data_IF_706673957236
#
_entry.id   IF_706673957236
#
_cell.length_a   1.000
_cell.length_b   1.000
_cell.length_c   1.000
_cell.angle_alpha   90.00
_cell.angle_beta   90.00
_cell.angle_gamma   90.00
#
_symmetry.space_group_name_H-M   'P 1'
#
loop_
_entity.id
_entity.type
_entity.pdbx_description
1 polymer ?
#
# COMPACT_ATOMS: atom_id res chain seq x y z
N UNK A 1 20.44 60.32 -7.86
CA UNK A 1 18.99 60.26 -8.14
C UNK A 1 19.43 60.54 -9.89
N UNK A 2 19.52 59.62 -10.90
CA UNK A 2 18.07 59.16 -11.51
C UNK A 2 18.60 57.48 -11.74
N UNK A 3 17.38 57.15 -11.85
CA UNK A 3 17.26 55.74 -12.21
C UNK A 3 17.23 55.59 -13.66
N UNK A 4 17.37 54.45 -14.38
CA UNK A 4 17.35 54.13 -15.75
C UNK A 4 17.23 52.37 -15.98
N UNK A 5 16.00 52.02 -15.68
CA UNK A 5 15.67 50.78 -15.94
C UNK A 5 15.70 50.27 -17.42
N UNK A 6 16.80 49.57 -18.47
CA UNK A 6 16.71 49.15 -19.48
C UNK A 6 15.87 48.12 -19.62
N UNK A 7 14.89 48.04 -19.72
CA UNK A 7 13.65 46.84 -20.04
C UNK A 7 14.13 45.84 -20.66
N UNK A 8 14.92 44.57 -20.45
CA UNK A 8 14.96 43.33 -21.16
C UNK A 8 13.64 42.78 -21.48
N UNK A 9 13.28 43.04 -22.84
CA UNK A 9 12.19 42.79 -23.33
C UNK A 9 12.45 40.96 -23.44
N UNK A 10 11.63 40.13 -22.51
CA UNK A 10 11.74 38.81 -22.60
C UNK A 10 11.19 38.62 -23.69
N UNK A 11 12.11 38.03 -25.10
CA UNK A 11 11.35 37.62 -26.04
C UNK A 11 10.85 35.77 -25.92
N UNK A 12 9.81 36.05 -25.86
CA UNK A 12 8.80 34.86 -26.03
C UNK A 12 9.36 34.49 -27.60
N UNK A 13 10.36 33.34 -27.63
CA UNK A 13 9.98 32.54 -29.29
C UNK A 13 9.25 31.74 -29.07
N UNK A 14 7.94 32.28 -29.62
CA UNK A 14 6.43 31.09 -30.27
C UNK A 14 7.36 30.54 -31.31
N UNK A 15 7.59 29.00 -30.87
CA UNK A 15 7.73 28.11 -31.56
C UNK A 15 6.12 27.62 -32.31
N UNK A 16 5.88 28.47 -33.43
CA UNK A 16 5.03 27.44 -33.97
C UNK A 16 4.87 26.32 -34.51
N UNK A 17 4.94 25.37 -33.72
CA UNK A 17 4.74 24.25 -34.15
C UNK A 17 3.67 23.22 -34.62
N UNK A 18 3.54 23.51 -36.35
CA UNK A 18 2.96 23.17 -37.38
C UNK A 18 3.06 21.34 -37.47
N UNK A 19 2.45 20.33 -37.05
CA UNK A 19 2.80 19.25 -37.57
C UNK A 19 1.74 18.49 -38.36
N UNK A 20 1.52 18.16 -39.31
CA UNK A 20 0.60 17.60 -40.07
C UNK A 20 0.30 15.85 -39.03
N UNK A 21 -0.57 16.00 -38.89
CA UNK A 21 -1.36 14.42 -38.17
C UNK A 21 -1.22 13.03 -39.47
N UNK A 22 -0.48 12.31 -38.99
CA UNK A 22 -0.53 10.99 -40.00
C UNK A 22 -2.02 10.67 -39.47
N UNK A 23 -2.50 9.84 -40.81
CA UNK A 23 -3.71 9.36 -40.78
C UNK A 23 -4.84 8.50 -39.99
N UNK A 24 -5.95 9.04 -39.17
CA UNK A 24 -7.08 8.33 -38.94
C UNK A 24 -6.30 7.24 -38.00
N UNK A 25 -6.98 7.74 -36.57
CA UNK A 25 -7.81 7.54 -35.82
C UNK A 25 -7.49 8.23 -34.26
N UNK A 26 -7.91 8.48 -33.33
CA UNK A 26 -8.01 9.03 -32.19
C UNK A 26 -7.50 10.90 -31.95
N UNK A 27 -8.61 11.48 -32.71
CA UNK A 27 -8.15 12.98 -32.72
C UNK A 27 -7.48 14.00 -31.25
N UNK A 28 -8.55 13.35 -30.31
CA UNK A 28 -8.19 13.79 -28.59
C UNK A 28 -7.83 13.58 -27.74
N UNK A 29 -6.19 12.86 -28.32
CA UNK A 29 -5.74 12.27 -27.94
C UNK A 29 -4.22 13.16 -27.70
N UNK A 30 -3.60 13.67 -29.06
CA UNK A 30 -2.62 13.94 -29.64
C UNK A 30 -2.22 15.50 -29.32
N UNK A 31 -3.41 16.47 -28.91
CA UNK A 31 -3.66 17.78 -28.60
C UNK A 31 -3.24 18.45 -27.41
N UNK A 32 -2.92 17.61 -26.24
CA UNK A 32 -2.46 17.23 -24.99
C UNK A 32 -1.18 16.78 -25.04
N UNK A 33 -0.93 16.23 -25.63
CA UNK A 33 1.01 14.65 -25.47
C UNK A 33 1.85 15.97 -26.40
N UNK A 34 1.28 16.64 -27.04
CA UNK A 34 2.53 17.66 -27.68
C UNK A 34 3.08 18.45 -26.83
N UNK A 35 2.60 19.43 -25.89
CA UNK A 35 2.88 20.50 -25.11
C UNK A 35 3.83 19.57 -24.11
N UNK A 36 3.08 18.71 -23.16
CA UNK A 36 3.95 17.85 -21.94
C UNK A 36 5.24 16.78 -22.51
N UNK A 37 4.71 16.42 -23.50
CA UNK A 37 6.44 15.72 -24.02
C UNK A 37 7.21 16.75 -24.29
N UNK A 38 7.00 17.81 -25.04
CA UNK A 38 8.20 19.09 -25.03
C UNK A 38 8.42 19.11 -23.51
N UNK A 39 7.79 19.47 -22.58
CA UNK A 39 8.56 19.87 -21.39
C UNK A 39 9.13 18.91 -20.68
N UNK A 40 8.61 17.44 -20.85
CA UNK A 40 9.45 16.77 -20.02
C UNK A 40 10.62 16.44 -21.27
N UNK A 41 10.81 17.18 -22.21
CA UNK A 41 12.00 17.07 -23.56
C UNK A 41 13.34 17.97 -23.09
N UNK A 42 12.49 19.23 -22.66
CA UNK A 42 13.24 20.37 -22.36
C UNK A 42 14.07 19.98 -20.48
N UNK A 43 13.17 19.48 -20.35
CA UNK A 43 13.52 18.79 -18.14
C UNK A 43 14.67 17.89 -18.68
N UNK A 44 14.29 16.81 -19.05
CA UNK A 44 15.78 15.91 -19.14
C UNK A 44 17.15 16.52 -19.68
N UNK A 45 17.02 17.60 -21.08
CA UNK A 45 17.90 18.38 -21.69
C UNK A 45 18.74 19.30 -20.47
N UNK A 46 17.61 19.67 -19.63
CA UNK A 46 18.77 20.76 -19.02
C UNK A 46 19.03 19.77 -17.65
N UNK A 47 18.16 18.43 -17.11
CA UNK A 47 19.09 17.35 -16.61
C UNK A 47 20.38 17.33 -17.00
N UNK A 48 20.69 16.68 -18.50
CA UNK A 48 21.70 16.25 -19.00
C UNK A 48 22.92 17.44 -18.77
N UNK A 49 22.82 18.84 -19.29
CA UNK A 49 23.64 19.68 -18.76
C UNK A 49 23.84 20.14 -17.98
N UNK A 50 23.02 19.66 -16.17
CA UNK A 50 23.33 19.89 -15.03
C UNK A 50 24.06 18.49 -14.60
N UNK A 51 23.98 17.60 -15.29
CA UNK A 51 24.72 16.34 -14.81
C UNK A 51 25.94 15.85 -15.07
N UNK A 52 27.06 16.88 -16.41
CA UNK A 52 27.96 17.41 -16.62
C UNK A 52 28.45 18.50 -15.23
N UNK A 53 27.94 18.69 -14.37
CA UNK A 53 28.49 19.70 -13.56
C UNK A 53 28.68 18.29 -12.11
N UNK A 54 29.84 18.32 -11.57
CA UNK A 54 29.44 17.23 -10.21
C UNK A 54 28.77 17.57 -8.98
N UNK A 55 27.53 18.18 -9.30
CA UNK A 55 26.70 18.19 -8.02
C UNK A 55 25.98 16.77 -6.99
N UNK A 56 26.99 16.81 -6.21
CA UNK A 56 26.86 15.87 -5.15
C UNK A 56 25.58 15.11 -5.29
N UNK A 57 25.70 13.81 -5.47
CA UNK A 57 24.51 13.04 -6.08
C UNK A 57 23.75 12.78 -4.78
N UNK A 58 23.06 13.12 -4.07
CA UNK A 58 23.11 12.58 -2.68
C UNK A 58 22.04 11.74 -2.81
N UNK A 59 20.84 12.23 -3.34
CA UNK A 59 19.52 11.10 -4.07
C UNK A 59 19.28 10.56 -5.33
N UNK A 60 19.29 8.88 -4.65
CA UNK A 60 19.33 8.45 -5.84
C UNK A 60 17.99 8.51 -6.88
N UNK A 61 17.20 8.72 -5.88
CA UNK A 61 15.90 8.83 -6.69
C UNK A 61 15.70 10.10 -7.84
N UNK A 62 16.09 10.89 -6.89
CA UNK A 62 16.20 12.28 -8.05
C UNK A 62 16.93 13.00 -9.14
N UNK A 63 17.83 11.73 -8.91
CA UNK A 63 19.21 12.25 -9.78
C UNK A 63 18.96 11.07 -10.92
N UNK A 64 17.74 11.09 -10.89
CA UNK A 64 17.53 10.24 -12.91
C UNK A 64 16.71 11.77 -13.67
N UNK A 65 16.68 11.34 -15.84
CA UNK A 65 15.55 12.24 -15.81
C UNK A 65 14.63 12.02 -15.65
N UNK A 66 13.73 13.03 -15.67
CA UNK A 66 12.30 13.30 -14.97
C UNK A 66 11.59 12.11 -15.93
N UNK A 67 11.54 12.19 -17.19
CA UNK A 67 10.77 10.90 -17.96
C UNK A 67 11.40 9.63 -17.49
N UNK A 68 12.46 9.27 -16.64
CA UNK A 68 12.74 8.07 -16.71
C UNK A 68 11.89 7.53 -15.24
N UNK A 69 12.03 8.80 -13.94
CA UNK A 69 11.14 8.43 -13.62
C UNK A 69 9.44 8.25 -13.18
N UNK A 70 9.32 9.42 -14.06
CA UNK A 70 7.95 8.82 -14.53
C UNK A 70 7.31 7.61 -15.21
N UNK A 71 8.47 7.02 -15.77
CA UNK A 71 8.30 5.27 -16.50
C UNK A 71 8.50 5.01 -15.96
N UNK A 72 9.00 4.55 -14.83
CA UNK A 72 9.27 3.69 -13.46
C UNK A 72 7.89 3.79 -12.84
N UNK A 73 7.64 5.27 -12.26
CA UNK A 73 6.24 5.18 -11.88
C UNK A 73 4.86 4.26 -12.16
N UNK A 74 4.84 4.69 -13.73
CA UNK A 74 3.96 4.04 -14.09
C UNK A 74 3.74 2.59 -14.58
N UNK A 75 5.32 1.98 -14.40
CA UNK A 75 5.40 0.41 -14.32
C UNK A 75 4.39 0.00 -13.30
N UNK A 76 4.32 0.76 -12.42
CA UNK A 76 3.78 0.02 -11.24
C UNK A 76 3.07 0.86 -10.41
N UNK A 77 1.81 1.85 -11.94
CA UNK A 77 0.52 2.89 -11.25
C UNK A 77 -0.33 2.18 -10.42
N UNK A 78 -0.81 1.22 -10.16
CA UNK A 78 -1.70 0.26 -9.30
C UNK A 78 -1.07 0.69 -7.82
N UNK A 79 0.61 -0.06 -7.59
CA UNK A 79 0.68 -0.17 -6.20
C UNK A 79 1.06 1.67 -6.11
N UNK A 80 1.44 2.62 -6.97
CA UNK A 80 1.50 3.89 -6.36
C UNK A 80 0.62 4.55 -5.80
N UNK A 81 -0.42 4.50 -6.50
CA UNK A 81 -2.22 5.22 -6.30
C UNK A 81 -2.66 5.06 -4.81
N UNK A 82 -2.05 2.78 -4.89
CA UNK A 82 -2.84 2.58 -3.41
C UNK A 82 -2.19 3.03 -2.44
N UNK A 83 -0.71 3.38 -2.56
CA UNK A 83 -0.09 3.63 -1.35
C UNK A 83 0.37 5.50 -1.32
N UNK A 84 -0.53 6.19 -2.27
CA UNK A 84 -0.37 7.45 -1.92
C UNK A 84 -1.87 8.11 -1.34
N UNK A 85 -3.23 6.52 -1.74
CA UNK A 85 -4.25 6.83 -0.88
C UNK A 85 -3.83 6.90 0.51
N UNK A 86 -4.71 7.77 1.22
CA UNK A 86 -5.27 7.94 2.48
C UNK A 86 -5.56 6.53 3.25
N UNK A 87 -5.25 5.35 4.08
CA UNK A 87 -6.09 4.51 4.92
C UNK A 87 -7.45 4.80 4.65
N UNK A 88 -8.89 4.23 4.64
CA UNK A 88 -9.87 4.21 4.71
C UNK A 88 -10.03 4.35 6.42
N UNK A 89 -9.23 3.39 7.05
CA UNK A 89 -9.61 3.50 8.58
C UNK A 89 -9.07 4.74 9.33
N UNK A 90 -7.78 5.45 8.77
CA UNK A 90 -6.91 6.23 9.19
C UNK A 90 -7.14 7.79 8.74
N UNK A 91 -8.64 8.23 8.25
CA UNK A 91 -8.86 9.54 7.97
C UNK A 91 -8.80 10.18 8.67
N UNK A 92 -7.83 10.83 9.19
CA UNK A 92 -8.01 12.23 10.07
C UNK A 92 -7.87 13.44 8.64
N UNK A 93 -8.99 13.53 8.06
CA UNK A 93 -9.08 14.41 7.36
C UNK A 93 -9.68 15.95 7.39
N UNK A 94 -9.16 16.98 7.39
CA UNK A 94 -10.15 18.19 7.49
C UNK A 94 -11.52 17.99 6.74
N UNK A 95 -12.44 18.14 7.75
CA UNK A 95 -13.85 18.21 6.78
C UNK A 95 -14.55 16.93 6.72
N UNK A 96 -14.14 15.69 7.17
CA UNK A 96 -14.55 14.46 7.08
C UNK A 96 -16.06 14.31 8.06
N UNK A 97 -15.42 15.24 8.70
CA UNK A 97 -17.09 15.28 9.85
C UNK A 97 -17.78 15.38 9.29
N UNK A 98 -18.00 16.58 8.71
CA UNK A 98 -19.02 16.68 7.68
C UNK A 98 -19.48 16.35 6.72
N UNK A 99 -18.41 15.50 5.85
CA UNK A 99 -19.32 14.54 4.83
C UNK A 99 -19.73 13.65 5.42
N UNK A 100 -19.13 12.91 6.77
CA UNK A 100 -19.95 11.55 7.44
C UNK A 100 -21.71 11.82 7.41
N UNK A 101 -21.67 13.48 8.03
CA UNK A 101 -23.12 13.87 8.48
C UNK A 101 -23.46 13.82 7.14
N UNK A 102 -23.35 14.71 6.14
CA UNK A 102 -23.96 15.04 5.15
C UNK A 102 -24.42 13.91 3.83
N UNK A 103 -23.22 13.10 3.70
CA UNK A 103 -23.04 12.27 2.31
C UNK A 103 -23.11 10.39 2.64
N UNK A 104 -23.70 9.86 1.98
CA UNK A 104 -24.17 8.69 1.79
C UNK A 104 -22.36 7.54 2.16
N UNK A 105 -21.93 6.39 2.71
CA UNK A 105 -20.81 5.78 3.27
C UNK A 105 -20.13 5.66 1.59
N UNK A 106 -21.12 5.09 0.39
CA UNK A 106 -20.45 4.79 -0.52
C UNK A 106 -20.03 6.18 -1.53
N UNK A 107 -20.76 6.87 -1.40
CA UNK A 107 -20.07 8.48 -2.24
C UNK A 107 -18.61 8.92 -1.36
N UNK A 108 -18.49 8.91 0.05
CA UNK A 108 -17.52 9.07 0.60
C UNK A 108 -16.27 7.65 0.13
N UNK A 109 -16.68 6.97 0.20
CA UNK A 109 -15.64 5.72 -0.59
C UNK A 109 -15.10 6.54 -2.11
N UNK A 110 -15.94 6.59 -2.72
CA UNK A 110 -15.84 6.84 -4.15
C UNK A 110 -14.56 8.37 -4.42
N UNK A 111 -15.48 9.51 -3.07
CA UNK A 111 -14.41 10.55 -3.56
C UNK A 111 -13.05 10.35 -2.24
N UNK A 112 -12.70 9.71 -1.45
CA UNK A 112 -11.38 9.08 -0.58
C UNK A 112 -10.29 8.72 -2.33
N UNK A 113 -10.97 8.42 -3.11
CA UNK A 113 -10.12 7.75 -3.94
C UNK A 113 -9.40 8.68 -4.79
N UNK A 114 -9.81 9.85 -4.93
CA UNK A 114 -9.37 11.24 -5.55
C UNK A 114 -8.49 12.03 -4.31
N UNK A 115 -8.38 11.68 -3.35
CA UNK A 115 -7.56 12.33 -2.27
C UNK A 115 -6.32 12.07 -2.35
N UNK A 116 -5.20 12.33 -2.21
CA UNK A 116 -4.05 11.88 -2.31
C UNK A 116 -2.98 12.30 -1.00
N UNK A 117 -2.68 11.84 -0.29
CA UNK A 117 -1.60 11.43 0.50
C UNK A 117 -0.18 11.89 -0.08
N UNK A 118 0.86 12.79 0.68
CA UNK A 118 2.42 12.76 0.05
C UNK A 118 3.04 12.49 1.50
N UNK A 119 2.47 11.75 2.58
CA UNK A 119 3.86 11.88 3.30
C UNK A 119 4.32 10.65 3.37
N UNK A 120 4.08 9.65 2.56
CA UNK A 120 4.70 8.37 2.27
C UNK A 120 6.22 8.75 1.72
N UNK A 121 5.86 9.72 0.71
CA UNK A 121 7.11 10.23 -0.25
C UNK A 121 7.85 11.27 0.57
N UNK A 122 7.15 11.96 1.21
CA UNK A 122 7.98 13.05 2.33
C UNK A 122 8.87 12.22 3.40
N UNK A 123 8.28 11.52 3.95
CA UNK A 123 9.34 10.21 4.96
C UNK A 123 10.23 9.45 4.10
N UNK A 124 10.42 9.27 2.76
CA UNK A 124 10.91 8.65 1.92
C UNK A 124 12.45 9.59 1.26
N UNK A 125 11.90 10.91 0.87
CA UNK A 125 12.62 12.36 1.19
C UNK A 125 13.97 12.29 2.48
N UNK A 126 12.87 12.43 3.27
CA UNK A 126 13.28 12.74 4.68
C UNK A 126 14.42 11.53 4.58
N UNK A 127 14.31 10.53 5.20
CA UNK A 127 15.06 9.46 4.75
C UNK A 127 16.27 9.30 4.58
N UNK A 128 16.09 9.69 3.06
CA UNK A 128 17.13 9.72 2.22
C UNK A 128 18.36 11.58 2.48
N UNK A 129 18.10 12.25 2.55
CA UNK A 129 18.60 13.51 3.18
C UNK A 129 19.25 12.96 4.79
N UNK A 130 18.50 12.29 5.60
CA UNK A 130 19.35 11.41 6.65
C UNK A 130 20.33 10.68 6.37
N UNK A 131 20.58 9.68 5.12
CA UNK A 131 21.40 9.28 4.91
C UNK A 131 22.44 9.64 3.75
N UNK A 132 22.04 10.41 3.61
CA UNK A 132 23.30 11.35 2.76
C UNK A 132 24.09 11.98 3.55
N UNK A 133 23.27 13.09 4.79
CA UNK A 133 24.12 13.55 5.60
C UNK A 133 24.95 13.10 6.90
N UNK A 134 25.86 13.22 7.14
CA UNK A 134 26.47 12.85 8.70
C UNK A 134 25.95 13.66 9.72
N UNK A 135 25.08 13.50 10.06
CA UNK A 135 24.30 14.44 10.96
C UNK A 135 25.11 14.25 12.47
N UNK A 136 25.94 15.43 12.75
CA UNK A 136 26.99 14.94 13.86
C UNK A 136 25.72 15.91 15.28
N UNK A 137 24.12 16.30 14.69
CA UNK A 137 23.33 16.69 16.43
C UNK A 137 23.05 15.25 16.71
N UNK A 138 23.04 15.57 18.06
CA UNK A 138 22.43 14.69 19.17
C UNK A 138 20.80 13.93 19.18
N UNK A 139 20.51 15.28 18.69
CA UNK A 139 19.24 15.36 18.60
C UNK A 139 18.43 15.10 17.60
N UNK A 140 18.77 14.96 16.37
CA UNK A 140 18.34 14.42 14.93
C UNK A 140 18.85 13.01 15.07
N UNK A 141 19.83 12.24 15.31
CA UNK A 141 19.84 10.66 15.58
C UNK A 141 18.82 10.34 16.45
N UNK A 142 18.12 10.64 17.51
CA UNK A 142 17.04 9.97 17.50
C UNK A 142 15.74 9.90 16.56
N UNK A 143 15.48 11.28 16.30
CA UNK A 143 14.42 11.33 15.20
C UNK A 143 15.20 10.21 13.85
N UNK A 144 15.98 10.42 13.59
CA UNK A 144 16.14 9.69 12.32
C UNK A 144 16.54 8.07 12.40
N UNK A 145 16.97 7.69 14.20
CA UNK A 145 17.07 6.28 14.01
C UNK A 145 15.55 5.71 14.01
N UNK A 146 14.31 6.65 14.61
CA UNK A 146 13.07 6.18 14.85
C UNK A 146 12.39 6.07 12.94
N UNK A 147 12.75 6.94 12.51
CA UNK A 147 12.31 6.96 11.11
C UNK A 147 12.85 5.61 10.18
N UNK A 148 14.01 5.60 10.37
CA UNK A 148 15.09 4.34 9.62
C UNK A 148 14.43 2.86 10.24
N UNK A 149 13.97 3.02 11.62
CA UNK A 149 13.74 1.62 12.14
C UNK A 149 12.31 1.57 12.41
N UNK A 150 11.21 2.53 12.14
CA UNK A 150 10.23 1.95 11.37
C UNK A 150 9.39 1.00 10.22
N UNK A 151 10.30 0.83 9.56
CA UNK A 151 10.17 -0.14 8.58
C UNK A 151 10.44 -1.37 8.82
N UNK A 152 11.01 -1.92 9.87
CA UNK A 152 11.76 -3.08 10.35
C UNK A 152 10.68 -4.05 10.84
N UNK A 153 9.91 -4.91 9.61
CA UNK A 153 9.08 -5.55 9.73
C UNK A 153 8.90 -6.39 11.63
N UNK A 154 7.77 -5.74 11.85
CA UNK A 154 6.57 -6.06 12.65
C UNK A 154 7.20 -7.54 12.93
N UNK A 155 8.03 -7.95 13.83
CA UNK A 155 7.88 -10.11 14.50
C UNK A 155 6.94 -10.01 14.46
N UNK A 156 6.20 -11.27 13.72
CA UNK A 156 4.41 -11.51 14.08
C UNK A 156 4.79 -12.19 15.30
N UNK A 157 3.97 -11.93 16.20
CA UNK A 157 3.97 -12.57 17.18
C UNK A 157 2.73 -14.09 17.24
N UNK A 158 4.10 -14.85 16.79
CA UNK A 158 4.44 -16.28 17.07
C UNK A 158 3.58 -16.95 17.90
N UNK A 159 2.48 -17.26 17.82
CA UNK A 159 1.77 -18.01 19.26
C UNK A 159 2.58 -19.39 20.15
N UNK A 160 4.22 -18.60 20.69
CA UNK A 160 5.06 -20.60 20.95
C UNK A 160 4.63 -21.64 21.52
N UNK A 161 3.02 -21.43 21.81
CA UNK A 161 2.53 -22.90 22.51
C UNK A 161 2.04 -23.42 21.32
N UNK A 162 1.18 -22.34 20.23
CA UNK A 162 0.87 -22.99 18.80
C UNK A 162 1.80 -23.78 17.90
N UNK A 163 2.63 -23.49 18.20
CA UNK A 163 4.01 -23.85 17.10
C UNK A 163 4.43 -25.74 16.91
N UNK A 164 4.24 -26.10 18.79
CA UNK A 164 4.33 -27.61 18.58
C UNK A 164 3.19 -28.16 19.50
N UNK A 165 2.44 -28.11 19.04
CA UNK A 165 0.62 -28.97 18.91
C UNK A 165 0.51 -28.91 20.39
N UNK A 166 1.07 -27.89 21.40
CA UNK A 166 -0.24 -28.30 22.23
C UNK A 166 -0.99 -27.14 22.55
N UNK A 167 -1.42 -26.45 21.32
CA UNK A 167 -2.79 -26.60 20.97
C UNK A 167 -3.48 -27.15 19.88
N UNK A 168 -4.77 -27.75 20.74
CA UNK A 168 -5.62 -28.38 19.58
C UNK A 168 -6.24 -27.41 18.29
N UNK A 169 -5.62 -28.05 17.43
CA UNK A 169 -6.12 -27.72 15.98
C UNK A 169 -7.21 -28.13 14.80
N UNK A 170 -8.46 -27.76 15.07
CA UNK A 170 -9.21 -28.33 14.36
C UNK A 170 -9.04 -28.70 12.74
N UNK A 171 -8.08 -29.40 12.43
CA UNK A 171 -8.03 -29.50 10.64
C UNK A 171 -7.39 -30.63 10.21
N UNK A 172 -8.47 -31.40 9.53
CA UNK A 172 -8.14 -32.06 8.79
C UNK A 172 -6.83 -32.77 8.45
N UNK A 173 -6.09 -34.40 8.96
CA UNK A 173 -4.92 -34.95 8.96
C UNK A 173 -5.17 -35.64 7.09
N UNK A 174 -4.67 -35.13 6.31
CA UNK A 174 -5.44 -36.42 4.98
C UNK A 174 -4.96 -38.23 4.99
N UNK A 175 -3.69 -38.24 5.94
CA UNK A 175 -3.19 -39.32 5.93
C UNK A 175 -4.30 -40.41 6.86
N UNK A 176 -5.11 -39.19 7.59
CA UNK A 176 -6.03 -40.28 8.46
C UNK A 176 -7.62 -40.21 8.28
N UNK A 177 -7.86 -39.47 6.97
CA UNK A 177 -9.09 -39.52 6.64
C UNK A 177 -9.04 -41.04 5.84
N UNK A 178 -10.18 -41.40 6.32
CA UNK A 178 -10.78 -42.82 6.20
C UNK A 178 -10.01 -44.19 6.54
N UNK A 179 -9.18 -44.03 7.42
CA UNK A 179 -8.11 -45.00 8.48
C UNK A 179 -8.92 -45.62 8.72
N UNK A 180 -10.10 -45.91 8.93
CA UNK A 180 -11.03 -47.55 9.20
C UNK A 180 -12.15 -47.09 8.72
N UNK A 181 -12.88 -47.78 7.85
CA UNK A 181 -14.19 -48.24 7.90
C UNK A 181 -15.02 -48.23 9.05
N UNK A 182 -16.53 -47.54 9.03
CA UNK A 182 -17.40 -47.95 10.17
C UNK A 182 -17.78 -49.09 9.70
N UNK A 183 -17.80 -50.03 11.45
CA UNK A 183 -18.34 -50.80 11.07
C UNK A 183 -19.79 -50.48 12.07
N UNK A 184 -20.94 -51.70 11.57
CA UNK A 184 -22.13 -51.25 13.04
C UNK A 184 -21.86 -52.05 14.25
N UNK A 185 -21.92 -51.16 15.15
CA UNK A 185 -21.57 -51.76 16.53
C UNK A 185 -22.70 -52.95 16.87
N UNK A 186 -22.18 -54.02 16.70
CA UNK A 186 -22.70 -55.25 16.88
C UNK A 186 -22.45 -55.40 18.68
N UNK A 187 -23.08 -54.63 19.72
CA UNK A 187 -23.00 -54.66 20.97
C UNK A 187 -23.87 -55.80 20.97
N UNK A 188 -23.27 -56.63 21.70
CA UNK A 188 -24.10 -57.87 22.37
C UNK A 188 -24.38 -57.23 23.70
N UNK A 189 -25.68 -56.93 23.83
CA UNK A 189 -25.70 -56.66 25.68
C UNK A 189 -26.43 -57.68 26.20
N UNK A 190 -26.02 -58.72 26.02
CA UNK A 190 -26.60 -60.06 27.05
C UNK A 190 -26.29 -59.43 28.14
N UNK A 191 -25.22 -59.36 28.67
CA UNK A 191 -25.02 -59.06 29.96
C UNK A 191 -25.57 -57.82 31.32
N UNK A 192 -26.41 -56.98 29.93
CA UNK A 192 -26.78 -55.83 30.31
C UNK A 192 -28.37 -55.78 29.65
N UNK A 193 -29.19 -56.34 30.00
CA UNK A 193 -30.91 -56.26 29.31
C UNK A 193 -31.51 -55.19 29.41
N UNK A 194 -31.65 -55.07 28.16
CA UNK A 194 -32.75 -53.48 28.09
C UNK A 194 -31.55 -52.63 28.06
N UNK A 195 -30.01 -52.41 27.33
CA UNK A 195 -29.19 -51.38 27.09
C UNK A 195 -29.62 -51.26 25.81
N UNK A 196 -30.81 -51.88 25.46
CA UNK A 196 -31.01 -51.91 23.68
C UNK A 196 -31.93 -50.74 23.45
N UNK A 197 -32.55 -50.47 24.15
CA UNK A 197 -33.78 -49.64 24.20
C UNK A 197 -33.14 -48.04 24.81
N UNK A 198 -33.34 -47.17 23.68
CA UNK A 198 -32.42 -45.87 23.57
C UNK A 198 -33.58 -45.30 25.04
N UNK A 199 -34.84 -45.53 25.47
CA UNK A 199 -35.64 -44.98 26.25
C UNK A 199 -34.86 -44.80 27.52
N UNK A 200 -34.47 -46.17 27.96
CA UNK A 200 -34.33 -46.67 29.23
C UNK A 200 -33.04 -46.14 29.65
N UNK A 201 -31.67 -46.22 28.92
CA UNK A 201 -30.78 -45.41 28.62
C UNK A 201 -31.04 -44.20 28.66
N UNK A 202 -31.46 -43.62 28.45
CA UNK A 202 -31.79 -41.89 28.37
C UNK A 202 -32.60 -41.90 30.00
N UNK A 203 -33.72 -42.32 30.38
CA UNK A 203 -33.92 -42.31 31.76
C UNK A 203 -32.86 -42.83 33.00
N UNK A 204 -32.37 -43.36 32.91
CA UNK A 204 -30.70 -43.77 33.66
C UNK A 204 -30.00 -42.89 33.35
N UNK A 205 -29.55 -42.14 32.23
CA UNK A 205 -29.22 -41.23 32.07
C UNK A 205 -28.99 -39.72 33.03
N UNK A 206 -30.72 -39.45 32.74
CA UNK A 206 -31.14 -38.20 33.19
C UNK A 206 -31.23 -38.87 34.68
N UNK A 207 -31.30 -39.54 35.65
CA UNK A 207 -31.59 -40.00 36.78
C UNK A 207 -30.04 -39.90 37.47
N UNK A 208 -29.08 -40.08 36.83
CA UNK A 208 -27.78 -39.65 37.16
C UNK A 208 -26.99 -38.71 37.72
N UNK A 209 -27.63 -37.82 36.61
CA UNK A 209 -27.25 -36.14 36.23
C UNK A 209 -28.38 -35.50 37.15
N UNK A 210 -29.24 -35.86 37.88
CA UNK A 210 -30.29 -35.08 39.37
C UNK A 210 -29.81 -35.77 40.39
N UNK A 211 -28.38 -36.27 40.77
CA UNK A 211 -27.91 -35.85 41.89
C UNK A 211 -26.65 -35.09 42.36
#
# INVERSE_FOLDING_TARGET
MTCGQTGSRLILIRHSFTSRAPNGLEEQSWIYQTPFCWVIQQNDSWFSRIAMVEIRKDFKVLNQPLRAQIQQTLLNKEHVLNKSRPNANSLDIIGIDFLREKVDPILIHEISKDIYDDSDSFVSLLKEIISSKTINDSNLNSVSSSLLHKGKKTTNNVDRRASKGRKIRYVPIPKLENFMASYPSLHTNSHLPGADNEEFVECIMKSLLVA
#
